data_IF_145839858235
#
_entry.id   IF_145839858235
#
_cell.length_a   1.000
_cell.length_b   1.000
_cell.length_c   1.000
_cell.angle_alpha   90.00
_cell.angle_beta   90.00
_cell.angle_gamma   90.00
#
_symmetry.space_group_name_H-M   'P 1'
#
loop_
_entity.id
_entity.type
_entity.pdbx_description
1 polymer ?
#
# COMPACT_ATOMS: atom_id res chain seq x y z
N UNK A 1 8.57 -3.97 9.17
CA UNK A 1 9.44 -4.93 8.08
C UNK A 1 8.26 -5.93 8.69
N UNK A 2 7.71 -7.17 8.01
CA UNK A 2 7.10 -8.41 8.53
C UNK A 2 7.94 -9.14 9.56
N UNK A 3 6.96 -9.81 10.70
CA UNK A 3 7.46 -10.50 11.47
C UNK A 3 8.22 -11.93 10.90
N UNK A 4 9.09 -12.72 11.94
CA UNK A 4 9.67 -13.76 11.35
C UNK A 4 8.98 -15.36 11.21
N UNK A 5 9.23 -16.16 10.15
CA UNK A 5 8.60 -17.10 9.78
C UNK A 5 7.19 -16.24 8.67
N UNK A 6 6.97 -15.16 8.33
CA UNK A 6 6.18 -14.93 7.17
C UNK A 6 6.81 -15.08 5.82
N UNK A 7 5.74 -15.42 4.87
CA UNK A 7 5.93 -15.86 3.69
C UNK A 7 4.60 -15.62 2.85
N UNK A 8 4.65 -14.10 2.47
CA UNK A 8 3.65 -13.72 1.38
C UNK A 8 3.22 -14.76 0.11
N UNK A 9 2.80 -15.06 0.11
CA UNK A 9 2.09 -16.33 -0.67
C UNK A 9 1.34 -15.32 -2.18
N UNK A 10 1.56 -14.27 -2.45
CA UNK A 10 0.91 -13.22 -3.41
C UNK A 10 -0.66 -13.54 -3.95
N UNK A 11 -1.66 -13.20 -2.52
CA UNK A 11 -2.35 -14.20 -2.76
C UNK A 11 -3.28 -12.40 -3.00
N UNK A 12 -2.81 -11.31 -2.58
CA UNK A 12 -3.50 -10.10 -3.02
C UNK A 12 -4.59 -9.99 -1.69
N UNK A 13 -4.50 -10.73 -0.96
CA UNK A 13 -5.53 -10.45 0.57
C UNK A 13 -5.40 -9.18 1.45
N UNK A 14 -4.26 -8.72 1.16
CA UNK A 14 -4.48 -6.89 1.85
C UNK A 14 -4.78 -5.98 1.00
N UNK A 15 -5.00 -6.15 -0.16
CA UNK A 15 -5.05 -5.17 -1.33
C UNK A 15 -6.67 -5.39 -1.48
N UNK A 16 -7.43 -6.46 -1.50
CA UNK A 16 -8.43 -7.08 -1.92
C UNK A 16 -9.77 -6.55 -0.96
N UNK A 17 -9.13 -7.59 0.49
CA UNK A 17 -9.99 -7.55 1.02
C UNK A 17 -10.27 -6.83 2.45
N UNK A 18 -8.74 -6.40 2.87
CA UNK A 18 -8.50 -5.42 3.79
C UNK A 18 -8.16 -3.96 3.64
N UNK A 19 -8.67 -3.35 2.29
CA UNK A 19 -8.81 -2.07 1.74
C UNK A 19 -6.85 -1.14 2.28
N UNK A 20 -6.50 -2.18 1.94
CA UNK A 20 -4.98 -1.21 2.30
C UNK A 20 -4.62 -0.39 1.79
N UNK A 21 -5.32 -0.54 0.35
CA UNK A 21 -5.06 1.01 -0.42
C UNK A 21 -5.66 2.44 0.04
N UNK A 22 -6.69 2.21 0.67
CA UNK A 22 -7.02 3.31 1.38
C UNK A 22 -6.31 3.74 3.11
N UNK A 23 -5.48 3.82 3.13
CA UNK A 23 -4.77 3.87 4.02
C UNK A 23 -4.10 5.72 4.01
N UNK A 24 -3.68 6.00 4.47
CA UNK A 24 -2.34 7.03 4.72
C UNK A 24 -0.99 6.90 4.50
N UNK A 25 -0.52 8.12 3.46
CA UNK A 25 1.22 7.52 3.44
C UNK A 25 2.09 8.51 4.68
N UNK A 26 3.24 8.17 5.26
CA UNK A 26 3.97 8.58 6.07
C UNK A 26 4.36 10.11 5.23
N UNK A 27 5.39 11.14 6.10
CA UNK A 27 5.94 11.88 5.39
C UNK A 27 7.32 11.09 4.62
N UNK A 28 7.74 9.62 5.22
CA UNK A 28 8.94 9.00 5.17
C UNK A 28 8.48 8.32 3.84
N UNK A 29 7.23 7.91 3.54
CA UNK A 29 7.08 7.23 2.00
C UNK A 29 7.30 8.53 0.89
N UNK A 30 6.45 9.57 1.64
CA UNK A 30 6.52 10.37 0.04
C UNK A 30 8.00 10.88 -0.20
N UNK A 31 8.82 11.44 0.86
CA UNK A 31 10.40 11.57 0.54
C UNK A 31 11.25 9.96 -0.20
N UNK A 32 10.46 9.51 -0.04
CA UNK A 32 10.91 7.77 -0.68
C UNK A 32 10.66 7.84 -2.23
N UNK A 33 9.64 8.32 -2.35
CA UNK A 33 9.22 8.33 -3.32
C UNK A 33 9.82 9.59 -4.30
N UNK A 34 9.34 10.36 -3.75
CA UNK A 34 10.38 12.31 -4.18
C UNK A 34 12.00 11.59 -4.66
N UNK A 35 13.13 11.10 -3.49
CA UNK A 35 14.27 11.12 -4.03
C UNK A 35 14.24 9.61 -4.54
N UNK A 36 13.72 8.71 -4.83
CA UNK A 36 13.53 7.80 -6.11
C UNK A 36 12.57 8.12 -7.56
N UNK A 37 12.30 9.30 -7.82
CA UNK A 37 12.24 10.19 -8.89
C UNK A 37 10.59 9.23 -9.36
N UNK A 38 10.24 8.65 -8.53
CA UNK A 38 8.18 8.60 -8.83
C UNK A 38 7.26 9.69 -8.69
N UNK A 39 7.28 10.23 -9.67
CA UNK A 39 6.24 11.24 -10.09
C UNK A 39 5.45 10.58 -10.65
N UNK A 40 5.21 9.49 -11.05
CA UNK A 40 4.42 8.79 -11.10
C UNK A 40 3.41 7.86 -10.19
N UNK A 41 4.23 7.81 -9.03
CA UNK A 41 3.65 7.31 -7.27
C UNK A 41 2.66 8.89 -7.24
N UNK A 42 3.78 9.58 -6.88
CA UNK A 42 3.62 11.15 -6.05
C UNK A 42 2.64 11.73 -6.72
N UNK A 43 1.89 11.76 -8.10
CA UNK A 43 0.59 12.25 -8.63
C UNK A 43 -0.77 11.30 -7.73
N UNK A 44 -0.55 10.24 -7.02
CA UNK A 44 -1.44 9.77 -6.42
C UNK A 44 -2.02 9.99 -5.47
N UNK A 45 -0.93 10.95 -4.38
CA UNK A 45 -0.88 11.61 -3.24
C UNK A 45 -1.24 12.94 -2.78
N UNK A 46 -2.33 12.44 -1.64
CA UNK A 46 -2.68 14.37 -1.73
C UNK A 46 -2.12 14.65 0.20
N UNK A 47 -1.50 15.94 0.04
CA UNK A 47 -1.33 16.06 1.54
C UNK A 47 -2.38 16.40 1.71
N UNK A 48 -2.81 16.06 3.51
CA UNK A 48 -3.73 16.42 4.37
C UNK A 48 -3.08 17.61 5.38
N UNK A 49 -3.70 18.89 5.60
CA UNK A 49 -3.10 20.05 5.60
C UNK A 49 -3.78 20.83 6.94
N UNK A 50 -3.70 20.84 7.98
CA UNK A 50 -3.95 21.28 9.03
C UNK A 50 -3.60 23.11 9.18
N UNK A 51 -4.16 24.10 8.70
CA UNK A 51 -3.23 25.15 8.39
C UNK A 51 -2.08 25.35 7.36
N UNK A 52 -0.99 25.41 8.18
CA UNK A 52 0.23 25.68 7.54
C UNK A 52 1.01 24.30 7.72
N UNK A 53 0.50 23.36 8.38
CA UNK A 53 1.12 22.28 8.55
C UNK A 53 0.37 20.71 8.31
N UNK A 54 1.26 20.27 7.40
CA UNK A 54 0.77 18.79 6.62
C UNK A 54 1.41 17.59 8.04
N UNK A 55 -0.13 17.26 8.21
CA UNK A 55 0.35 15.79 9.35
C UNK A 55 -0.17 14.59 8.15
N UNK A 56 -0.30 14.54 7.28
CA UNK A 56 -0.62 13.16 6.75
C UNK A 56 -1.07 13.17 5.17
N UNK A 57 -0.95 12.12 4.36
CA UNK A 57 -1.23 12.37 3.34
C UNK A 57 -1.72 11.42 2.31
N UNK A 58 -2.67 11.45 1.74
CA UNK A 58 -4.08 10.53 1.83
C UNK A 58 -3.26 9.68 0.13
N UNK A 59 -3.56 8.72 0.56
CA UNK A 59 -3.34 7.12 -0.95
C UNK A 59 -4.53 6.95 -1.02
N UNK A 60 -4.55 6.47 -2.19
CA UNK A 60 -4.26 6.63 -3.45
C UNK A 60 -5.95 7.27 -4.00
N UNK A 61 -5.48 8.81 -4.42
CA UNK A 61 -6.60 9.61 -5.04
C UNK A 61 -6.37 9.44 -6.46
N UNK A 62 -7.57 9.27 -7.40
CA UNK A 62 -7.08 9.79 -8.96
C UNK A 62 -6.70 10.44 -9.61
N UNK A 63 -5.62 10.61 -10.19
CA UNK A 63 -5.03 12.31 -10.59
C UNK A 63 -5.72 12.56 -11.76
N UNK A 64 -6.67 12.25 -12.52
CA UNK A 64 -6.79 12.72 -13.14
C UNK A 64 -8.53 13.14 -12.98
N UNK A 65 -9.21 12.15 -12.06
CA UNK A 65 -10.82 12.69 -11.80
C UNK A 65 -10.86 13.34 -10.18
N UNK A 66 -9.86 13.38 -9.52
CA UNK A 66 -9.73 13.92 -8.02
C UNK A 66 -10.31 12.82 -6.95
N UNK A 67 -10.88 11.82 -7.36
CA UNK A 67 -12.07 11.03 -6.51
C UNK A 67 -11.24 9.68 -6.11
N UNK A 68 -11.39 9.23 -4.97
CA UNK A 68 -11.53 8.00 -4.35
C UNK A 68 -11.29 6.73 -5.07
N UNK A 69 -9.88 5.77 -5.01
CA UNK A 69 -10.49 4.83 -5.88
C UNK A 69 -11.16 3.49 -4.87
N UNK A 70 -11.57 2.47 -6.10
CA UNK A 70 -12.44 1.20 -5.28
C UNK A 70 -11.37 0.18 -5.22
N UNK A 71 -10.18 0.35 -5.93
CA UNK A 71 -9.07 -0.54 -5.68
C UNK A 71 -8.34 -0.18 -5.95
N UNK A 72 -6.91 -0.65 -5.35
CA UNK A 72 -5.45 -0.13 -5.82
C UNK A 72 -5.01 -0.22 -6.94
N UNK A 73 -4.39 1.26 -7.79
CA UNK A 73 -4.37 1.21 -9.07
C UNK A 73 -2.66 0.15 -9.21
N UNK A 74 -2.06 0.28 -7.94
CA UNK A 74 -0.66 -1.17 -8.65
C UNK A 74 -0.91 -2.32 -7.69
N UNK A 75 -1.76 -2.81 -8.09
CA UNK A 75 -1.80 -4.22 -7.82
C UNK A 75 -2.37 -5.01 -9.11
N UNK A 76 -1.67 -5.63 -9.29
CA UNK A 76 -1.84 -6.49 -10.85
C UNK A 76 -2.00 -8.06 -10.71
N UNK A 77 -3.03 -8.42 -10.85
CA UNK A 77 -3.15 -10.32 -11.36
C UNK A 77 -2.16 -10.36 -12.12
N UNK A 78 -1.50 -12.01 -11.62
CA UNK A 78 -0.64 -12.00 -13.18
C UNK A 78 -1.58 -13.13 -13.74
N UNK A 79 -1.01 -12.75 -15.10
CA UNK A 79 -1.81 -13.72 -15.79
C UNK A 79 -1.81 -15.32 -16.09
N UNK A 80 -3.11 -16.20 -16.09
CA UNK A 80 -2.84 -17.44 -16.06
C UNK A 80 -2.87 -18.06 -14.40
N UNK A 81 -3.24 -17.17 -13.43
CA UNK A 81 -2.81 -17.63 -11.86
C UNK A 81 -3.52 -17.24 -11.18
N UNK A 82 -3.93 -17.23 -9.97
CA UNK A 82 -4.38 -16.65 -8.75
C UNK A 82 -3.55 -15.55 -8.01
N UNK A 83 -2.12 -15.72 -8.27
CA UNK A 83 -1.05 -14.67 -8.03
C UNK A 83 -1.51 -13.19 -8.54
N UNK A 84 -1.13 -12.44 -7.32
CA UNK A 84 -1.02 -11.04 -7.72
C UNK A 84 0.52 -10.36 -7.21
N UNK A 85 0.82 -9.21 -8.10
CA UNK A 85 1.99 -8.15 -8.04
C UNK A 85 1.53 -7.12 -7.19
N UNK A 86 2.34 -6.37 -6.77
CA UNK A 86 2.30 -4.97 -6.52
C UNK A 86 3.12 -4.59 -7.25
N UNK A 87 3.24 -3.40 -8.61
CA UNK A 87 3.65 -2.53 -9.72
C UNK A 87 4.74 -1.75 -8.73
N UNK A 88 4.39 -1.28 -7.29
CA UNK A 88 5.76 -0.36 -6.86
C UNK A 88 6.06 -1.45 -5.30
N UNK A 89 6.57 -2.80 -5.42
CA UNK A 89 7.53 -3.13 -4.49
C UNK A 89 8.06 -2.83 -3.81
N UNK A 90 9.21 -2.13 -4.91
CA UNK A 90 10.61 -1.28 -4.16
C UNK A 90 10.33 -0.67 -3.17
N UNK A 91 8.91 0.16 -3.27
CA UNK A 91 8.79 1.62 -2.82
C UNK A 91 7.27 1.61 -2.05
N UNK A 92 7.14 0.48 -1.83
CA UNK A 92 5.65 0.13 -1.49
C UNK A 92 5.55 1.12 0.31
N UNK A 93 4.63 1.94 0.38
CA UNK A 93 4.29 2.88 1.50
C UNK A 93 4.14 1.87 2.79
N UNK A 94 4.97 2.16 3.75
CA UNK A 94 5.22 1.72 4.94
C UNK A 94 4.31 0.46 5.65
N UNK A 95 2.77 0.86 5.22
CA UNK A 95 1.78 0.19 5.91
C UNK A 95 1.41 -0.97 4.89
N UNK A 96 2.04 -0.69 3.51
CA UNK A 96 2.03 -2.02 2.92
C UNK A 96 3.25 -2.89 2.80
N UNK A 97 3.90 -2.43 3.35
CA UNK A 97 5.83 -3.02 3.39
C UNK A 97 5.67 -3.90 4.53
N UNK A 98 4.94 -3.66 5.43
CA UNK A 98 5.02 -3.75 7.01
C UNK A 98 3.60 -4.80 7.38
N UNK A 99 2.87 -4.90 6.48
CA UNK A 99 1.77 -6.02 6.36
C UNK A 99 2.29 -7.20 6.49
N UNK A 100 2.02 -8.27 7.23
CA UNK A 100 1.35 -7.74 8.65
C UNK A 100 2.14 -7.35 9.37
N UNK A 101 2.18 -6.88 10.49
CA UNK A 101 2.48 -5.84 11.87
C UNK A 101 3.21 -7.35 12.88
N UNK A 102 2.37 -8.32 12.43
CA UNK A 102 2.71 -9.58 14.04
C UNK A 102 2.06 -10.52 13.45
N UNK A 103 2.40 -11.85 13.83
CA UNK A 103 1.34 -13.26 13.53
C UNK A 103 -0.02 -13.11 13.99
N UNK A 104 -0.46 -12.48 15.53
CA UNK A 104 -1.43 -12.25 15.70
C UNK A 104 -2.12 -11.07 14.74
N UNK A 105 -2.02 -10.12 14.19
CA UNK A 105 -2.41 -8.88 13.31
C UNK A 105 -2.67 -10.31 11.75
N UNK A 106 -1.67 -10.71 11.51
CA UNK A 106 -1.85 -11.87 10.52
C UNK A 106 -2.77 -12.91 10.69
N UNK A 107 -3.33 -14.10 11.17
CA UNK A 107 -3.52 -14.46 12.06
C UNK A 107 -5.79 -13.92 12.07
N UNK A 108 -5.70 -12.64 12.69
CA UNK A 108 -6.44 -11.89 12.97
C UNK A 108 -7.64 -11.26 11.76
N UNK A 109 -6.52 -11.08 10.66
CA UNK A 109 -6.45 -10.20 9.46
C UNK A 109 -7.28 -11.24 8.26
N UNK A 110 -6.71 -13.21 8.62
CA UNK A 110 -7.07 -14.02 7.77
C UNK A 110 -6.16 -14.25 6.83
N UNK A 111 -4.48 -13.76 6.95
CA UNK A 111 -3.42 -13.70 6.15
C UNK A 111 -3.21 -14.93 5.95
N UNK A 112 -3.07 -15.95 4.89
CA UNK A 112 -2.17 -17.26 4.65
C UNK A 112 -0.76 -17.38 4.97
N UNK A 113 -0.29 -15.96 4.93
CA UNK A 113 1.83 -16.35 4.74
C UNK A 113 2.07 -16.93 6.49
N UNK A 114 1.50 -16.99 6.94
CA UNK A 114 1.49 -17.88 7.99
C UNK A 114 1.28 -19.87 7.93
N UNK A 115 0.83 -19.95 7.35
CA UNK A 115 0.15 -21.17 7.05
C UNK A 115 1.18 -21.72 5.94
#
# INVERSE_FOLDING_TARGET
MPPDGFKCKQCGHCCLNLNAFATCASEDDVRRWEAAGRDDILAWVVPVALGNVVFAYDIWMDPETGEDIDRCPWLKKLPGTERYVCGIDDVKPDTCRDYPVSREHAERTGCPGFA
#
